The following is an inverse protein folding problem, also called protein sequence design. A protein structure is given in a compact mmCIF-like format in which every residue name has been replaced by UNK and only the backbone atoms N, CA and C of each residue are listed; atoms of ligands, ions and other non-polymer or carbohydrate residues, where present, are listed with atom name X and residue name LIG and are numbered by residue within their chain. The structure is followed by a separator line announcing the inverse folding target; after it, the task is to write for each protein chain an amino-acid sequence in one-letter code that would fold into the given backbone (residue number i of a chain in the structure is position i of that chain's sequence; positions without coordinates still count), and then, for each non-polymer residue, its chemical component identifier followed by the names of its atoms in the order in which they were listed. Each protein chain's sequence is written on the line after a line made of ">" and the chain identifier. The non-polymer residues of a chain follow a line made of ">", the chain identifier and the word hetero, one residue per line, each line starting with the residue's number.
data_IF_415360004749
#
_entry.id   IF_415360004749
#
_cell.length_a   1.000
_cell.length_b   1.000
_cell.length_c   1.000
_cell.angle_alpha   90.00
_cell.angle_beta   90.00
_cell.angle_gamma   90.00
#
_symmetry.space_group_name_H-M   'P 1'
#
loop_
_entity.id
_entity.type
_entity.pdbx_description
1 polymer ?
#
# COMPACT_ATOMS: atom_id res chain seq x y z
N UNK A 1 -4.73 -27.23 47.68
CA UNK A 1 -3.54 -27.33 46.62
C UNK A 1 -3.59 -26.02 45.42
N UNK A 2 -2.75 -24.87 45.85
CA UNK A 2 -2.70 -23.28 44.73
C UNK A 2 -2.32 -23.49 43.85
N UNK A 3 -2.68 -23.34 42.70
CA UNK A 3 -2.35 -23.12 41.34
C UNK A 3 -1.64 -22.29 41.54
N UNK A 4 -0.59 -22.62 40.02
CA UNK A 4 0.41 -21.12 40.30
C UNK A 4 -0.58 -20.20 39.48
N UNK A 5 0.54 -18.95 38.76
CA UNK A 5 -0.56 -17.92 37.96
C UNK A 5 -0.98 -18.38 36.60
N UNK A 6 0.73 -19.23 36.44
CA UNK A 6 0.44 -19.58 35.02
C UNK A 6 -0.83 -20.72 34.81
N UNK A 7 -0.89 -21.33 35.58
CA UNK A 7 -1.91 -22.26 35.75
C UNK A 7 -3.24 -22.01 35.57
N UNK A 8 -3.15 -20.88 36.66
CA UNK A 8 -4.81 -20.16 36.80
C UNK A 8 -5.06 -19.29 35.91
N UNK A 9 -4.06 -18.99 34.92
CA UNK A 9 -4.51 -18.28 33.16
C UNK A 9 -4.65 -19.51 32.10
N UNK A 10 -4.07 -20.23 32.21
CA UNK A 10 -4.82 -21.33 31.39
C UNK A 10 -5.79 -22.15 31.67
N UNK A 11 -6.42 -22.61 33.01
CA UNK A 11 -7.29 -22.95 33.18
C UNK A 11 -8.53 -21.84 32.96
N UNK A 12 -8.24 -20.39 32.94
CA UNK A 12 -9.22 -19.57 32.72
C UNK A 12 -9.66 -19.71 30.97
N UNK A 13 -8.42 -19.72 30.46
CA UNK A 13 -8.37 -19.11 28.97
C UNK A 13 -9.25 -20.96 28.59
N UNK A 14 -8.91 -21.60 28.75
CA UNK A 14 -10.16 -23.27 27.90
C UNK A 14 -11.30 -23.02 29.03
N UNK A 15 -11.45 -22.02 29.62
CA UNK A 15 -13.35 -22.09 30.27
C UNK A 15 -13.65 -21.13 29.35
N UNK A 16 -13.34 -20.35 28.51
CA UNK A 16 -13.93 -19.26 27.53
C UNK A 16 -14.31 -19.86 26.59
N UNK A 17 -15.50 -19.40 26.12
CA UNK A 17 -15.70 -19.83 24.95
C UNK A 17 -16.06 -18.28 23.67
N UNK A 18 -15.46 -18.62 22.81
CA UNK A 18 -15.17 -17.99 21.50
C UNK A 18 -16.39 -17.17 21.41
N UNK A 19 -16.61 -15.99 21.13
CA UNK A 19 -17.52 -15.45 20.12
C UNK A 19 -17.71 -14.88 18.74
N UNK A 20 -18.21 -15.84 18.04
CA UNK A 20 -18.31 -15.65 16.32
C UNK A 20 -18.90 -14.74 15.68
N UNK A 21 -20.47 -14.10 16.72
CA UNK A 21 -21.30 -12.84 15.78
C UNK A 21 -20.34 -11.74 15.04
N UNK A 22 -20.29 -11.46 14.23
CA UNK A 22 -19.86 -10.06 13.08
C UNK A 22 -20.52 -9.24 12.64
N UNK A 23 -20.06 -8.00 13.39
CA UNK A 23 -21.17 -6.54 12.49
C UNK A 23 -19.72 -6.24 11.45
N UNK A 24 -20.54 -5.12 10.81
CA UNK A 24 -20.04 -4.61 9.77
C UNK A 24 -20.08 -3.52 9.95
N UNK A 25 -19.05 -2.26 9.67
CA UNK A 25 -18.93 -1.41 10.21
C UNK A 25 -17.96 -0.43 9.60
N UNK A 26 -18.48 1.08 9.37
CA UNK A 26 -17.80 1.79 8.76
C UNK A 26 -15.83 2.12 9.27
N UNK A 27 -14.84 2.45 8.43
CA UNK A 27 -13.69 1.88 8.77
C UNK A 27 -13.54 3.05 10.04
N UNK A 28 -14.21 4.09 10.07
CA UNK A 28 -13.65 5.04 11.05
C UNK A 28 -14.50 4.72 12.57
N UNK A 29 -14.99 4.20 12.38
CA UNK A 29 -16.02 3.11 13.72
C UNK A 29 -14.60 1.73 13.82
N UNK A 30 -14.08 1.46 13.51
CA UNK A 30 -13.52 -0.08 13.41
C UNK A 30 -12.64 0.09 14.41
N UNK A 31 -12.24 0.95 14.85
CA UNK A 31 -10.61 1.42 15.54
C UNK A 31 -10.66 1.06 16.91
N UNK A 32 -9.37 -0.31 17.51
CA UNK A 32 -10.17 -0.81 18.27
C UNK A 32 -10.87 -2.73 18.53
N UNK A 33 -11.24 -3.07 17.31
CA UNK A 33 -11.93 -3.83 16.99
C UNK A 33 -11.13 -5.01 16.34
N UNK A 34 -11.27 -6.25 16.43
CA UNK A 34 -10.39 -7.76 16.32
C UNK A 34 -11.16 -7.72 14.58
N UNK A 35 -10.21 -7.98 13.68
CA UNK A 35 -10.77 -8.19 12.27
C UNK A 35 -11.39 -9.47 12.54
N UNK A 36 -12.78 -9.81 11.98
CA UNK A 36 -13.58 -11.12 11.94
C UNK A 36 -12.98 -12.10 10.81
N UNK A 37 -12.17 -11.78 10.13
CA UNK A 37 -11.30 -12.21 9.25
C UNK A 37 -10.40 -11.84 8.20
N UNK A 38 -9.66 -12.50 7.27
CA UNK A 38 -8.55 -11.39 6.68
C UNK A 38 -8.54 -10.92 5.66
N UNK A 39 -8.47 -10.06 5.06
CA UNK A 39 -8.40 -9.29 4.10
C UNK A 39 -7.39 -9.37 3.07
N UNK A 40 -7.70 -9.39 1.64
CA UNK A 40 -6.94 -9.58 0.42
C UNK A 40 -7.27 -8.59 -0.68
N UNK A 41 -5.79 -8.03 -0.90
CA UNK A 41 -6.15 -6.78 -1.75
C UNK A 41 -6.68 -7.28 -3.28
N UNK A 42 -7.74 -6.11 -3.11
CA UNK A 42 -8.35 -6.70 -4.91
C UNK A 42 -8.17 -6.53 -5.90
N UNK A 43 -6.58 -5.24 -5.81
CA UNK A 43 -6.15 -4.21 -6.77
C UNK A 43 -4.60 -3.86 -5.98
N UNK A 44 -3.97 -4.07 -7.58
CA UNK A 44 -2.73 -3.90 -6.76
C UNK A 44 -2.38 -2.34 -6.57
N UNK A 45 -1.45 -1.88 -5.83
CA UNK A 45 -0.97 -0.84 -5.24
C UNK A 45 0.69 -0.65 -5.16
N UNK A 46 1.32 0.24 -6.00
CA UNK A 46 0.31 1.05 -7.30
C UNK A 46 -0.74 0.40 -8.12
N UNK A 47 -1.03 1.11 -8.83
CA UNK A 47 -2.17 0.48 -9.80
C UNK A 47 -0.99 0.35 -11.36
N UNK A 48 -0.25 1.23 -11.32
CA UNK A 48 0.33 1.50 -12.75
C UNK A 48 1.65 2.16 -12.09
N UNK A 49 2.35 2.20 -13.32
CA UNK A 49 3.51 2.95 -13.05
C UNK A 49 3.88 4.33 -12.95
N UNK A 50 4.40 4.68 -11.77
CA UNK A 50 4.25 6.43 -11.33
C UNK A 50 5.79 6.50 -11.10
N UNK A 51 5.94 7.84 -11.13
CA UNK A 51 7.43 8.43 -10.33
C UNK A 51 7.10 8.26 -9.20
N UNK A 52 8.49 8.04 -8.14
CA UNK A 52 8.48 7.76 -7.13
C UNK A 52 9.18 9.23 -6.57
N UNK A 53 9.56 10.27 -7.86
CA UNK A 53 10.10 11.89 -7.13
C UNK A 53 9.48 12.86 -7.85
N UNK A 54 9.21 13.92 -8.08
CA UNK A 54 9.48 14.68 -8.77
C UNK A 54 10.91 14.78 -10.10
N UNK A 55 10.76 14.95 -11.11
CA UNK A 55 12.06 14.76 -11.69
C UNK A 55 12.06 14.26 -13.69
N UNK A 56 13.10 14.04 -14.04
CA UNK A 56 12.64 13.80 -15.39
C UNK A 56 12.67 11.99 -15.76
N UNK A 57 11.68 11.89 -16.52
CA UNK A 57 11.51 10.33 -17.08
C UNK A 57 13.05 10.31 -18.25
N UNK A 58 13.86 9.51 -18.66
CA UNK A 58 15.10 9.25 -19.28
C UNK A 58 14.56 8.08 -19.98
N UNK A 59 16.07 8.01 -20.84
CA UNK A 59 15.68 6.36 -21.64
C UNK A 59 17.30 6.27 -20.92
N UNK A 60 17.74 5.09 -19.84
CA UNK A 60 18.89 4.72 -20.16
C UNK A 60 20.01 5.11 -21.21
N UNK A 61 19.58 4.45 -22.34
CA UNK A 61 20.72 4.59 -23.32
C UNK A 61 20.83 6.15 -23.79
N UNK A 62 20.36 7.15 -23.08
CA UNK A 62 20.54 8.32 -22.98
C UNK A 62 21.89 8.73 -21.92
N UNK A 63 21.81 7.67 -21.09
CA UNK A 63 22.88 7.98 -20.25
C UNK A 63 24.34 8.37 -20.37
N UNK A 64 24.47 9.98 -19.40
CA UNK A 64 26.39 10.66 -19.81
C UNK A 64 25.90 11.41 -20.98
N UNK A 65 25.52 11.54 -21.63
CA UNK A 65 24.45 12.90 -22.48
C UNK A 65 23.67 14.15 -21.68
N UNK A 66 23.76 14.68 -22.87
CA UNK A 66 22.23 15.93 -22.31
C UNK A 66 21.57 15.66 -23.03
N UNK A 67 20.03 15.61 -22.55
CA UNK A 67 18.85 15.72 -23.11
C UNK A 67 17.93 16.59 -22.97
N UNK A 68 17.40 16.70 -23.95
CA UNK A 68 16.05 18.29 -24.16
C UNK A 68 15.13 17.71 -23.70
N UNK A 69 14.50 18.67 -22.08
CA UNK A 69 13.05 18.36 -21.76
C UNK A 69 12.03 18.69 -23.26
N UNK A 70 10.93 17.57 -23.58
CA UNK A 70 10.16 17.61 -24.44
C UNK A 70 8.99 18.34 -23.69
N UNK A 71 8.39 17.63 -22.40
CA UNK A 71 6.79 18.21 -22.59
C UNK A 71 6.59 17.93 -20.94
N UNK A 72 6.08 18.30 -19.17
CA UNK A 72 6.20 17.36 -18.75
C UNK A 72 4.46 16.99 -18.63
N UNK A 73 4.29 15.89 -17.50
CA UNK A 73 3.60 14.71 -17.04
C UNK A 73 3.44 14.85 -15.97
N UNK A 74 2.18 15.39 -15.50
CA UNK A 74 1.56 15.35 -13.97
C UNK A 74 0.57 14.74 -13.00
N UNK A 75 0.68 14.23 -12.19
CA UNK A 75 0.12 13.54 -11.42
C UNK A 75 -1.26 13.76 -11.76
N UNK A 76 -2.36 12.76 -11.96
CA UNK A 76 -3.73 12.76 -12.45
C UNK A 76 -3.91 12.76 -13.60
N UNK A 77 -2.88 13.10 -15.18
CA UNK A 77 -3.22 12.72 -15.83
C UNK A 77 -3.00 11.72 -16.66
N UNK A 78 -4.04 11.42 -17.51
CA UNK A 78 -3.86 9.90 -18.35
C UNK A 78 -3.69 9.32 -18.60
N UNK A 79 -3.11 10.26 -19.89
CA UNK A 79 -2.21 9.69 -20.73
C UNK A 79 -0.47 9.66 -20.67
N UNK A 80 0.03 8.99 -21.26
CA UNK A 80 1.25 9.05 -21.05
C UNK A 80 2.05 9.57 -21.83
N UNK A 81 3.32 10.51 -21.89
CA UNK A 81 3.79 10.63 -23.20
C UNK A 81 4.52 9.83 -23.81
N UNK A 82 4.91 9.76 -24.86
CA UNK A 82 5.65 9.22 -26.01
C UNK A 82 6.81 9.92 -25.18
N UNK A 83 8.01 9.45 -25.13
CA UNK A 83 9.45 10.13 -25.26
C UNK A 83 10.40 9.40 -25.93
N UNK A 84 10.95 10.59 -26.70
CA UNK A 84 12.00 10.42 -27.72
C UNK A 84 13.20 10.04 -27.09
N UNK A 85 14.13 9.28 -27.56
CA UNK A 85 15.67 9.36 -27.67
C UNK A 85 16.12 10.77 -27.83
N UNK A 86 17.26 11.07 -26.71
CA UNK A 86 17.94 12.60 -26.19
C UNK A 86 16.88 13.24 -25.29
N UNK A 87 15.49 13.11 -25.84
CA UNK A 87 14.64 14.19 -24.20
C UNK A 87 14.13 13.04 -22.98
N UNK A 88 13.61 14.24 -22.52
CA UNK A 88 13.46 14.28 -21.12
C UNK A 88 11.70 14.51 -20.96
N UNK A 89 10.88 13.53 -20.10
CA UNK A 89 9.87 13.96 -20.04
C UNK A 89 9.75 14.56 -18.56
N UNK A 90 9.03 15.77 -17.87
CA UNK A 90 9.46 15.94 -16.78
C UNK A 90 8.21 15.57 -15.26
N UNK A 91 8.54 14.88 -15.00
CA UNK A 91 7.28 14.48 -13.94
C UNK A 91 7.42 15.04 -12.15
N UNK A 92 5.80 14.78 -12.04
CA UNK A 92 5.75 15.89 -10.69
C UNK A 92 4.27 15.34 -10.45
#
# INVERSE_FOLDING_TARGET
>A
MTASKTQALELIAQSIISIFETIKLDILKSVNMVCAKDFYATNDLPRFDHSAMDGYGVFLEDEGGVVSVQESWYAGTKEVPSLKKGHAIRIS
#
